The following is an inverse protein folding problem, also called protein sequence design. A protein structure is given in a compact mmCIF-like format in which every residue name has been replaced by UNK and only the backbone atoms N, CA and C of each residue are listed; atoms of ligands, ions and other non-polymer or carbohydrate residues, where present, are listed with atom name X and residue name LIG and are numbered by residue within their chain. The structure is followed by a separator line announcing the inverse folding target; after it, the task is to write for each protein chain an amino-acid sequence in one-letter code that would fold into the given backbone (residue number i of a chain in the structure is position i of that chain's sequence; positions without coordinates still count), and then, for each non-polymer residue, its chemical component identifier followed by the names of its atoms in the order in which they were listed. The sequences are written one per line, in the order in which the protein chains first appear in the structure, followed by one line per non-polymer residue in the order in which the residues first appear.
data_IF_968621848502
#
_entry.id   IF_968621848502
#
_cell.length_a   1.000
_cell.length_b   1.000
_cell.length_c   1.000
_cell.angle_alpha   90.00
_cell.angle_beta   90.00
_cell.angle_gamma   90.00
#
_symmetry.space_group_name_H-M   'P 1'
#
loop_
_entity.id
_entity.type
_entity.pdbx_description
1 polymer ?
#
# COMPACT_ATOMS: atom_id res chain seq x y z
N UNK A 1 26.20 -38.98 14.10
CA UNK A 1 26.19 -39.61 12.78
C UNK A 1 24.92 -38.68 12.72
N UNK A 2 24.51 -38.14 13.54
CA UNK A 2 23.72 -36.81 13.13
C UNK A 2 24.04 -35.52 13.12
N UNK A 3 25.50 -34.88 12.93
CA UNK A 3 26.06 -33.99 12.43
C UNK A 3 26.88 -33.88 11.22
N UNK A 4 27.06 -35.27 10.84
CA UNK A 4 27.19 -35.65 9.15
C UNK A 4 26.39 -35.17 8.30
N UNK A 5 24.83 -35.86 8.87
CA UNK A 5 23.90 -35.06 7.98
C UNK A 5 23.46 -33.62 7.66
N UNK A 6 23.86 -32.83 8.92
CA UNK A 6 23.37 -31.59 9.07
C UNK A 6 24.50 -30.42 8.02
N UNK A 7 25.57 -31.01 7.75
CA UNK A 7 26.88 -30.42 7.06
C UNK A 7 26.65 -30.06 5.63
N UNK A 8 26.31 -31.95 5.42
CA UNK A 8 25.96 -31.94 3.99
C UNK A 8 24.98 -31.15 3.38
N UNK A 9 23.86 -31.30 3.78
CA UNK A 9 22.44 -30.69 3.72
C UNK A 9 22.94 -28.61 4.05
N UNK A 10 23.91 -28.42 4.39
CA UNK A 10 24.09 -26.98 4.51
C UNK A 10 24.59 -26.75 3.11
N UNK A 11 25.85 -27.67 2.99
CA UNK A 11 26.40 -27.15 1.46
C UNK A 11 25.66 -27.59 -0.32
N UNK A 12 24.50 -28.24 0.21
CA UNK A 12 23.33 -28.29 -0.94
C UNK A 12 22.40 -27.39 -1.25
N UNK A 13 22.40 -26.66 0.61
CA UNK A 13 21.86 -24.69 -0.25
C UNK A 13 22.67 -23.86 -0.53
N UNK A 14 23.88 -23.89 -0.84
CA UNK A 14 24.64 -22.62 -0.91
C UNK A 14 25.00 -22.99 -2.85
N UNK A 15 24.05 -22.21 -3.17
CA UNK A 15 23.82 -21.70 -4.63
C UNK A 15 24.38 -22.06 -5.86
N UNK A 16 24.02 -21.99 -7.19
CA UNK A 16 23.69 -20.67 -7.48
C UNK A 16 22.35 -19.95 -8.73
N UNK A 17 21.40 -19.78 -8.00
CA UNK A 17 20.18 -19.08 -9.08
C UNK A 17 19.16 -18.55 -8.32
N UNK A 18 19.75 -17.53 -7.49
CA UNK A 18 19.10 -16.42 -6.32
C UNK A 18 17.43 -16.71 -7.04
N UNK A 19 16.19 -17.16 -7.19
CA UNK A 19 15.34 -16.37 -7.53
C UNK A 19 15.35 -14.94 -7.11
N UNK A 20 15.15 -14.20 -8.30
CA UNK A 20 14.63 -12.54 -7.84
C UNK A 20 13.90 -12.59 -6.77
N UNK A 21 14.20 -12.05 -5.46
CA UNK A 21 13.16 -11.78 -4.74
C UNK A 21 12.24 -11.27 -5.07
N UNK A 22 10.81 -12.06 -5.10
CA UNK A 22 9.57 -11.47 -5.39
C UNK A 22 9.04 -9.93 -5.11
N UNK A 23 9.35 -8.89 -5.50
CA UNK A 23 9.05 -7.89 -5.36
C UNK A 23 7.65 -7.53 -4.66
N UNK A 24 7.48 -7.78 -3.59
CA UNK A 24 6.03 -7.93 -2.85
C UNK A 24 5.65 -6.36 -3.50
N UNK A 25 4.54 -6.38 -3.33
CA UNK A 25 3.44 -5.07 -3.89
C UNK A 25 2.94 -4.43 -2.41
N UNK A 26 2.51 -3.37 -2.30
CA UNK A 26 2.46 -2.47 -1.50
C UNK A 26 1.09 -2.70 -0.09
N UNK A 27 0.56 -2.37 0.87
CA UNK A 27 -0.72 -2.82 1.60
C UNK A 27 -1.91 -2.23 0.64
N UNK A 28 -2.46 -1.96 0.57
CA UNK A 28 -4.20 -1.65 -0.08
C UNK A 28 -4.17 -0.10 0.28
N UNK A 29 -4.39 0.44 1.41
CA UNK A 29 -4.20 1.66 1.37
C UNK A 29 -2.46 2.60 0.75
N UNK A 30 -1.46 1.90 0.52
CA UNK A 30 -0.51 2.54 -0.11
C UNK A 30 -0.62 2.56 -1.49
N UNK A 31 -1.19 1.39 -2.10
CA UNK A 31 -1.59 0.87 -3.16
C UNK A 31 -3.03 2.35 -3.88
N UNK A 32 -4.09 2.24 -2.81
CA UNK A 32 -4.80 3.41 -3.24
C UNK A 32 -4.51 4.71 -3.22
N UNK A 33 -3.34 5.05 -2.73
CA UNK A 33 -2.69 6.42 -2.67
C UNK A 33 -1.83 6.46 -3.85
N UNK A 34 -1.38 5.42 -4.31
CA UNK A 34 -0.40 5.60 -5.79
C UNK A 34 -1.56 5.65 -6.60
N UNK A 35 -2.99 5.55 -6.65
CA UNK A 35 -4.28 5.53 -7.71
C UNK A 35 -4.19 4.32 -8.25
N UNK A 36 -3.88 3.51 -7.19
CA UNK A 36 -4.45 2.18 -8.00
C UNK A 36 -6.06 1.95 -7.21
N UNK A 37 -6.65 1.58 -7.99
CA UNK A 37 -8.41 0.98 -7.44
C UNK A 37 -8.34 -0.78 -7.37
N UNK A 38 -9.57 -0.75 -6.19
CA UNK A 38 -9.64 -2.31 -5.93
C UNK A 38 -11.74 -2.76 -6.35
N UNK A 39 -11.79 -3.51 -7.01
CA UNK A 39 -13.00 -3.92 -7.35
C UNK A 39 -13.48 -5.50 -7.43
N UNK A 40 -14.50 -5.79 -6.73
CA UNK A 40 -14.92 -6.75 -6.64
C UNK A 40 -14.74 -7.44 -8.11
N UNK A 41 -14.25 -9.17 -8.50
CA UNK A 41 -14.48 -9.57 -9.65
C UNK A 41 -15.86 -9.81 -9.72
N UNK A 42 -16.93 -10.05 -11.04
CA UNK A 42 -18.28 -10.80 -11.05
C UNK A 42 -17.76 -11.53 -12.52
N UNK A 43 -18.87 -12.62 -11.97
CA UNK A 43 -18.36 -14.05 -12.93
C UNK A 43 -17.13 -14.74 -12.94
N UNK A 44 -16.38 -14.97 -12.12
CA UNK A 44 -15.22 -15.67 -12.26
C UNK A 44 -15.75 -17.01 -12.12
N UNK A 45 -14.92 -18.35 -12.76
CA UNK A 45 -15.04 -19.65 -12.51
C UNK A 45 -14.17 -19.79 -10.76
N UNK A 46 -13.21 -19.35 -11.15
CA UNK A 46 -12.49 -19.34 -9.37
C UNK A 46 -12.71 -18.32 -8.98
N UNK A 47 -12.91 -18.69 -7.14
CA UNK A 47 -12.45 -17.42 -6.08
C UNK A 47 -10.67 -17.18 -6.09
N UNK A 48 -10.00 -17.64 -7.08
CA UNK A 48 -8.47 -17.33 -6.92
C UNK A 48 -8.34 -16.58 -8.35
N UNK A 49 -9.00 -16.25 -8.77
CA UNK A 49 -8.66 -15.50 -10.12
C UNK A 49 -8.80 -14.11 -10.00
N UNK A 50 -7.61 -13.43 -9.19
CA UNK A 50 -6.88 -12.52 -9.24
C UNK A 50 -6.72 -11.65 -10.41
N UNK A 51 -7.14 -10.30 -10.82
CA UNK A 51 -6.82 -9.59 -11.81
C UNK A 51 -6.32 -8.54 -12.07
N UNK A 52 -5.54 -7.84 -12.69
CA UNK A 52 -4.65 -6.27 -13.05
C UNK A 52 -5.39 -5.73 -14.18
N UNK A 53 -5.71 -4.75 -14.63
CA UNK A 53 -6.10 -4.16 -15.45
C UNK A 53 -6.39 -2.60 -14.82
N UNK A 54 -5.76 -1.88 -16.42
CA UNK A 54 -5.69 -0.23 -16.27
C UNK A 54 -5.85 0.38 -14.92
N UNK A 55 -4.75 0.07 -14.07
CA UNK A 55 -4.85 0.52 -12.81
C UNK A 55 -5.73 -0.15 -11.60
N UNK A 56 -6.30 -0.82 -12.38
CA UNK A 56 -7.64 -1.53 -11.03
C UNK A 56 -7.21 -3.03 -11.16
N UNK A 57 -7.27 -3.32 -9.64
CA UNK A 57 -7.01 -4.77 -9.16
C UNK A 57 -8.52 -5.23 -8.71
N UNK A 58 -8.96 -6.62 -9.57
CA UNK A 58 -10.17 -7.38 -8.59
C UNK A 58 -9.83 -8.63 -8.29
N UNK A 59 -10.41 -8.61 -7.50
CA UNK A 59 -10.22 -9.67 -7.05
C UNK A 59 -12.00 -10.45 -6.55
N UNK A 60 -12.12 -11.69 -6.56
CA UNK A 60 -13.49 -12.39 -6.35
C UNK A 60 -13.40 -11.79 -4.73
N UNK A 61 -15.00 -11.75 -4.16
CA UNK A 61 -15.17 -11.90 -2.94
C UNK A 61 -15.25 -13.03 -2.10
N UNK A 62 -14.60 -13.07 -1.09
CA UNK A 62 -14.50 -13.76 0.29
C UNK A 62 -15.30 -13.27 1.26
N UNK A 63 -15.86 -14.70 1.68
CA UNK A 63 -16.93 -14.09 3.02
C UNK A 63 -15.57 -15.11 4.14
N UNK A 64 -15.33 -14.41 5.33
CA UNK A 64 -14.50 -14.42 6.23
C UNK A 64 -15.51 -14.90 7.62
N UNK A 65 -15.34 -16.34 8.15
CA UNK A 65 -15.98 -15.85 8.92
C UNK A 65 -15.13 -17.18 10.26
N UNK A 66 -15.51 -17.62 11.00
CA UNK A 66 -14.44 -18.46 12.66
C UNK A 66 -13.93 -19.67 12.01
N UNK A 67 -14.51 -20.19 10.55
CA UNK A 67 -14.02 -21.75 10.28
C UNK A 67 -13.00 -21.38 9.02
N UNK A 68 -12.53 -19.99 8.21
CA UNK A 68 -11.75 -19.87 6.99
C UNK A 68 -10.63 -19.74 7.19
N UNK A 69 -9.91 -19.82 8.75
CA UNK A 69 -8.71 -19.86 8.72
C UNK A 69 -8.27 -21.35 9.43
N UNK A 70 -8.79 -22.12 9.43
CA UNK A 70 -8.92 -23.45 9.60
C UNK A 70 -8.88 -24.26 8.40
N UNK A 71 -9.80 -23.74 7.07
CA UNK A 71 -10.02 -24.35 5.72
C UNK A 71 -8.75 -23.63 5.32
N UNK A 72 -8.06 -22.61 5.08
CA UNK A 72 -6.91 -22.30 4.64
C UNK A 72 -5.93 -23.32 5.03
N UNK A 73 -5.39 -23.16 5.97
CA UNK A 73 -4.63 -23.92 6.72
C UNK A 73 -4.52 -25.67 6.13
N UNK A 74 -6.02 -26.21 6.07
CA UNK A 74 -5.89 -27.38 5.63
C UNK A 74 -5.27 -27.53 4.42
N UNK A 75 -6.11 -26.15 3.47
CA UNK A 75 -5.60 -26.02 1.96
C UNK A 75 -4.24 -26.47 1.74
N UNK A 76 -3.61 -25.05 2.26
CA UNK A 76 -1.99 -25.10 2.68
C UNK A 76 -1.46 -26.59 2.42
N UNK A 77 -1.60 -27.12 4.01
CA UNK A 77 -0.91 -28.50 4.24
C UNK A 77 -1.26 -29.38 2.83
N UNK A 78 -2.82 -29.09 2.54
CA UNK A 78 -2.80 -30.18 1.23
C UNK A 78 -1.72 -30.12 0.11
N UNK A 79 -1.51 -28.35 -0.29
CA UNK A 79 -0.81 -28.44 -1.21
C UNK A 79 0.71 -28.52 -1.06
N UNK A 80 0.92 -28.63 0.18
CA UNK A 80 2.21 -28.63 0.18
C UNK A 80 2.74 -30.32 0.49
N UNK A 81 1.50 -31.02 1.23
CA UNK A 81 1.52 -32.14 0.92
C UNK A 81 2.01 -32.78 -0.47
N UNK A 82 1.23 -32.39 -1.30
CA UNK A 82 0.72 -32.49 -3.15
C UNK A 82 1.90 -31.90 -3.75
N UNK A 83 3.31 -31.01 -3.55
CA UNK A 83 3.74 -30.10 -3.57
C UNK A 83 5.05 -31.09 -4.65
N UNK A 84 5.05 -30.73 -5.73
CA UNK A 84 5.89 -31.64 -7.09
C UNK A 84 6.40 -29.83 -7.42
N UNK A 85 7.75 -29.46 -7.21
CA UNK A 85 8.65 -28.25 -7.88
C UNK A 85 8.08 -28.27 -9.73
N UNK A 86 7.99 -29.08 -10.39
CA UNK A 86 7.67 -29.73 -11.61
C UNK A 86 6.30 -29.73 -12.53
N UNK A 87 5.92 -30.16 -11.63
CA UNK A 87 4.20 -30.52 -12.05
C UNK A 87 3.03 -29.60 -11.39
N UNK A 88 3.12 -29.11 -9.84
CA UNK A 88 2.09 -28.62 -9.29
C UNK A 88 2.49 -27.00 -9.18
N UNK A 89 1.25 -26.38 -8.94
CA UNK A 89 0.94 -24.81 -8.51
C UNK A 89 0.50 -24.66 -6.94
N UNK A 90 1.16 -24.20 -6.24
CA UNK A 90 0.22 -23.89 -4.80
C UNK A 90 -0.82 -22.21 -4.81
N UNK A 91 -2.16 -22.77 -5.52
CA UNK A 91 -2.10 -21.35 -6.05
C UNK A 91 -3.43 -20.63 -4.31
N UNK A 92 -3.54 -21.50 -3.58
CA UNK A 92 -4.22 -21.20 -2.44
C UNK A 92 -3.35 -20.61 -1.49
N UNK A 93 -2.12 -21.11 -1.35
CA UNK A 93 -1.03 -20.57 -0.69
C UNK A 93 -0.61 -19.29 -1.59
N UNK A 94 -0.64 -19.15 -1.79
CA UNK A 94 -0.08 -18.19 -3.44
C UNK A 94 -1.09 -16.56 -2.84
N UNK A 95 -2.41 -17.73 -2.83
CA UNK A 95 -3.30 -16.25 -3.18
C UNK A 95 -3.25 -15.92 -1.54
N UNK A 96 -2.95 -16.60 -0.20
CA UNK A 96 -2.96 -16.25 1.07
C UNK A 96 -1.30 -15.49 0.88
N UNK A 97 -0.60 -15.43 0.38
CA UNK A 97 0.67 -14.19 0.19
C UNK A 97 0.31 -13.32 -0.46
N UNK A 98 -0.49 -13.31 -1.70
CA UNK A 98 -1.52 -12.14 -2.12
C UNK A 98 -2.34 -10.95 -1.23
N UNK A 99 -3.46 -11.85 -0.27
CA UNK A 99 -3.93 -11.32 0.79
C UNK A 99 -3.24 -10.61 1.55
N UNK A 100 -2.38 -11.60 2.19
CA UNK A 100 -1.38 -10.94 3.36
C UNK A 100 -0.58 -9.56 2.90
N UNK A 101 -0.01 -9.54 1.99
CA UNK A 101 0.16 -8.43 1.07
C UNK A 101 -0.39 -7.24 1.01
N UNK A 102 -1.92 -7.13 0.80
CA UNK A 102 -2.60 -6.11 0.49
C UNK A 102 -3.04 -6.02 2.09
N UNK A 103 -2.85 -6.85 2.91
CA UNK A 103 -3.50 -6.57 4.89
C UNK A 103 -2.75 -6.19 5.66
N UNK A 104 -2.19 -5.68 5.93
CA UNK A 104 -1.21 -4.85 6.55
C UNK A 104 -1.90 -4.38 8.22
N UNK A 105 -3.38 -4.09 7.91
CA UNK A 105 -3.86 -3.49 9.41
C UNK A 105 -5.32 -3.54 8.90
N UNK A 106 -6.13 -2.92 9.98
CA UNK A 106 -7.72 -3.64 9.90
C UNK A 106 -8.69 -2.01 9.43
N UNK A 107 -7.59 -1.35 8.91
CA UNK A 107 -7.57 0.16 8.11
C UNK A 107 -7.61 -0.78 6.27
N UNK A 108 -7.12 -1.24 5.99
CA UNK A 108 -6.72 -2.30 4.80
C UNK A 108 -8.00 -3.33 4.22
N UNK A 109 -8.44 -3.92 5.50
CA UNK A 109 -9.76 -4.83 5.64
C UNK A 109 -10.94 -4.30 5.76
N UNK A 110 -11.13 -2.68 6.22
CA UNK A 110 -11.87 -1.88 6.16
C UNK A 110 -12.39 -1.11 4.64
N UNK A 111 -11.35 -1.17 4.25
CA UNK A 111 -11.44 -0.67 2.54
C UNK A 111 -11.36 -1.95 1.58
N UNK A 112 -11.34 -2.65 2.12
CA UNK A 112 -11.62 -4.58 1.32
C UNK A 112 -12.86 -4.59 0.98
N UNK A 113 -12.93 -4.30 2.27
CA UNK A 113 -14.97 -4.31 2.97
C UNK A 113 -16.11 -3.59 1.91
N UNK A 114 -15.26 -2.16 1.64
CA UNK A 114 -16.22 -1.19 1.38
C UNK A 114 -15.90 -0.77 -0.13
N UNK A 115 -14.97 -2.11 -0.93
CA UNK A 115 -15.19 -2.75 -1.89
C UNK A 115 -16.36 -3.87 -2.68
N UNK A 116 -16.29 -4.54 -1.19
CA UNK A 116 -17.11 -5.72 -1.28
C UNK A 116 -16.20 -6.68 -1.74
N UNK A 117 -14.90 -6.68 -1.34
CA UNK A 117 -14.06 -8.06 -1.53
C UNK A 117 -13.98 -9.04 -0.28
N UNK A 118 -13.91 -8.09 0.68
CA UNK A 118 -14.40 -9.09 1.95
C UNK A 118 -15.62 -8.81 2.69
N UNK A 119 -16.10 -10.10 3.05
CA UNK A 119 -17.28 -9.87 3.85
C UNK A 119 -17.01 -10.48 4.99
N UNK A 120 -17.22 -9.52 6.23
CA UNK A 120 -16.58 -9.84 7.14
C UNK A 120 -17.07 -10.68 8.51
N UNK A 121 -17.36 -11.72 8.63
CA UNK A 121 -18.32 -12.55 10.12
C UNK A 121 -17.69 -13.12 11.20
N UNK A 122 -16.14 -12.06 11.51
CA UNK A 122 -15.29 -12.62 12.67
C UNK A 122 -15.90 -11.39 13.69
N UNK A 123 -16.90 -10.45 13.38
CA UNK A 123 -16.87 -9.77 14.55
C UNK A 123 -16.17 -8.79 14.66
N UNK A 124 -15.02 -7.84 13.86
CA UNK A 124 -13.85 -7.43 13.72
C UNK A 124 -13.36 -7.02 12.82
N UNK A 125 -12.18 -5.95 12.61
CA UNK A 125 -11.83 -6.15 10.85
C UNK A 125 -9.93 -6.23 11.63
N UNK A 126 -9.92 -6.01 13.10
CA UNK A 126 -8.33 -6.37 13.21
C UNK A 126 -8.51 -7.96 13.79
N UNK A 127 -9.50 -8.79 13.36
CA UNK A 127 -9.51 -10.64 13.53
C UNK A 127 -9.15 -11.20 12.10
N UNK A 128 -9.78 -10.27 10.99
CA UNK A 128 -9.54 -10.46 10.28
C UNK A 128 -8.29 -10.06 9.16
N UNK A 129 -7.44 -9.10 9.99
CA UNK A 129 -6.31 -8.66 9.57
C UNK A 129 -5.39 -9.91 10.26
N UNK A 130 -5.26 -10.15 11.50
CA UNK A 130 -4.75 -11.12 12.37
C UNK A 130 -4.86 -12.33 11.61
N UNK A 131 -5.78 -12.92 11.02
CA UNK A 131 -5.96 -14.32 10.65
C UNK A 131 -5.05 -13.93 9.44
N UNK A 132 -5.01 -13.59 8.34
CA UNK A 132 -4.08 -13.05 7.37
C UNK A 132 -2.81 -13.18 7.72
N UNK A 133 -2.64 -12.94 8.55
CA UNK A 133 -0.84 -12.45 9.21
C UNK A 133 -0.20 -13.78 9.86
N UNK A 134 -1.16 -14.55 10.26
CA UNK A 134 -1.06 -15.76 11.20
C UNK A 134 -1.21 -16.88 9.38
N UNK A 135 -2.48 -16.58 8.73
CA UNK A 135 -1.83 -17.99 7.55
C UNK A 135 -0.63 -17.57 6.57
N UNK A 136 -0.32 -15.97 6.95
CA UNK A 136 0.74 -15.70 5.98
C UNK A 136 1.93 -16.53 6.49
N UNK A 137 2.43 -16.52 8.12
CA UNK A 137 3.47 -17.26 9.04
C UNK A 137 3.30 -18.69 8.57
N UNK A 138 2.32 -19.68 8.39
CA UNK A 138 2.39 -20.53 8.14
C UNK A 138 2.82 -21.17 6.51
N UNK A 139 2.98 -20.28 5.80
CA UNK A 139 3.71 -19.90 4.11
C UNK A 139 4.78 -20.85 4.20
N UNK A 140 5.28 -22.05 3.47
CA UNK A 140 6.65 -21.88 2.94
C UNK A 140 6.89 -21.17 1.68
N UNK A 141 7.05 -19.97 1.71
CA UNK A 141 7.61 -19.42 0.25
C UNK A 141 8.62 -20.06 -0.66
N UNK A 142 8.03 -21.13 -1.73
CA UNK A 142 8.81 -21.46 -2.77
C UNK A 142 9.38 -20.69 -3.98
N UNK A 143 10.37 -19.87 -4.07
CA UNK A 143 10.25 -18.93 -5.20
C UNK A 143 10.48 -19.15 -6.55
N UNK A 144 10.14 -20.32 -7.12
CA UNK A 144 10.40 -20.37 -8.16
C UNK A 144 8.68 -20.38 -8.99
N UNK A 145 7.71 -20.51 -8.28
CA UNK A 145 6.38 -20.66 -9.17
C UNK A 145 5.57 -19.80 -8.20
N UNK A 146 4.64 -18.70 -8.93
CA UNK A 146 3.71 -18.17 -8.16
C UNK A 146 2.80 -17.35 -9.10
N UNK A 147 1.44 -18.03 -8.84
CA UNK A 147 -0.01 -17.58 -9.52
C UNK A 147 0.25 -15.69 -9.88
N UNK A 148 0.08 -15.60 -8.74
CA UNK A 148 0.23 -14.13 -9.22
C UNK A 148 1.42 -12.90 -9.76
N UNK A 149 2.72 -13.95 -10.02
CA UNK A 149 3.75 -12.82 -10.55
C UNK A 149 3.35 -12.36 -11.40
N UNK A 150 2.73 -12.15 -12.21
CA UNK A 150 2.68 -11.27 -13.46
C UNK A 150 1.41 -10.30 -12.74
N UNK A 151 0.62 -10.25 -11.74
CA UNK A 151 -0.58 -9.44 -11.18
C UNK A 151 0.40 -8.55 -10.49
N UNK A 152 1.61 -8.66 -9.48
CA UNK A 152 2.51 -8.08 -8.80
C UNK A 152 3.30 -7.44 -9.38
N UNK A 153 4.20 -7.93 -10.90
CA UNK A 153 4.84 -7.15 -11.69
C UNK A 153 4.20 -5.95 -12.31
N UNK A 154 2.83 -6.41 -12.67
CA UNK A 154 2.21 -5.56 -13.69
C UNK A 154 1.42 -3.81 -12.51
N UNK A 155 1.07 -4.41 -11.38
CA UNK A 155 0.96 -3.24 -10.19
C UNK A 155 1.93 -2.85 -9.62
N UNK A 156 3.06 -3.33 -9.72
CA UNK A 156 4.69 -2.57 -9.72
C UNK A 156 5.10 -1.66 -10.59
N UNK A 157 4.68 -1.78 -11.62
CA UNK A 157 5.29 -1.18 -12.86
C UNK A 157 4.57 0.35 -12.89
N UNK A 158 2.53 -0.12 -12.59
CA UNK A 158 2.14 0.74 -12.88
C UNK A 158 2.07 1.46 -11.52
N UNK A 159 2.70 1.43 -10.45
CA UNK A 159 2.56 2.37 -9.16
C UNK A 159 3.94 2.97 -9.23
N UNK A 160 5.17 2.27 -9.59
CA UNK A 160 6.17 2.94 -10.14
C UNK A 160 6.06 4.11 -11.85
N UNK A 161 5.04 3.99 -12.34
CA UNK A 161 4.88 4.58 -13.83
C UNK A 161 4.04 6.19 -13.00
N UNK A 162 3.09 5.70 -12.52
CA UNK A 162 2.67 6.91 -11.64
C UNK A 162 3.16 7.82 -10.61
N UNK A 163 4.07 6.87 -10.17
CA UNK A 163 4.58 7.83 -9.38
C UNK A 163 5.91 8.88 -9.87
N UNK A 164 6.98 8.07 -10.90
CA UNK A 164 7.40 8.81 -11.94
C UNK A 164 6.99 10.05 -12.35
N UNK A 165 5.72 10.23 -13.15
CA UNK A 165 4.62 11.01 -13.31
C UNK A 165 4.08 12.12 -12.58
N UNK A 166 3.87 11.72 -11.23
CA UNK A 166 3.64 12.46 -9.98
C UNK A 166 4.72 13.62 -9.94
N UNK A 167 5.66 12.51 -9.74
CA UNK A 167 6.98 13.45 -9.54
C UNK A 167 7.48 14.54 -10.79
N UNK A 168 7.81 14.25 -12.31
CA UNK A 168 7.85 14.81 -13.18
C UNK A 168 7.24 15.93 -12.83
N UNK A 169 5.42 16.11 -12.35
CA UNK A 169 4.70 16.90 -12.53
C UNK A 169 5.06 18.05 -11.47
N UNK A 170 5.26 17.20 -9.58
CA UNK A 170 5.83 17.93 -8.98
C UNK A 170 7.19 18.86 -8.80
N UNK A 171 7.75 18.39 -9.80
CA UNK A 171 9.00 18.92 -9.94
C UNK A 171 9.01 20.24 -11.14
N UNK A 172 8.19 20.04 -11.95
CA UNK A 172 7.59 21.31 -12.48
C UNK A 172 6.81 22.24 -11.86
N UNK A 173 5.79 22.09 -11.09
CA UNK A 173 4.93 22.61 -10.08
C UNK A 173 5.91 23.80 -8.90
N UNK A 174 6.99 22.91 -8.65
CA UNK A 174 8.15 23.72 -7.63
C UNK A 174 9.22 24.49 -8.33
N UNK A 175 9.28 24.21 -9.68
CA UNK A 175 10.34 24.70 -10.38
C UNK A 175 9.59 26.19 -10.66
N UNK A 176 8.21 26.02 -10.89
CA UNK A 176 7.20 27.50 -11.69
C UNK A 176 6.97 28.32 -10.18
N UNK A 177 6.59 27.29 -9.22
CA UNK A 177 6.63 28.04 -8.21
C UNK A 177 8.03 29.04 -7.71
N UNK A 178 9.12 28.45 -7.68
CA UNK A 178 10.42 29.74 -7.98
C UNK A 178 10.42 30.11 -8.44
N UNK A 179 10.01 30.29 -9.89
CA UNK A 179 10.31 30.98 -10.71
C UNK A 179 9.37 32.31 -10.75
N UNK A 180 7.92 32.13 -10.16
CA UNK A 180 7.10 33.34 -9.86
C UNK A 180 7.14 33.88 -8.61
N UNK A 181 7.35 33.36 -7.46
CA UNK A 181 7.47 33.43 -5.90
C UNK A 181 8.87 34.31 -5.86
N UNK A 182 10.02 33.81 -6.16
CA UNK A 182 10.97 33.26 -5.40
C UNK A 182 12.39 34.04 -6.49
N UNK A 183 11.68 34.61 -7.57
CA UNK A 183 12.30 35.42 -8.60
C UNK A 183 12.08 37.01 -8.53
N UNK A 184 10.86 37.39 -7.92
CA UNK A 184 10.43 38.75 -8.03
C UNK A 184 10.69 39.29 -6.18
N UNK A 185 11.99 39.02 -5.87
CA UNK A 185 12.26 39.92 -4.11
C UNK A 185 11.16 40.95 -4.14
N UNK A 186 11.04 41.69 -5.02
CA UNK A 186 9.83 42.55 -5.12
C UNK A 186 8.69 42.27 -4.80
N UNK A 187 7.85 41.27 -4.56
CA UNK A 187 6.70 40.76 -4.30
C UNK A 187 6.67 40.55 -2.53
N UNK A 188 8.09 39.84 -2.40
CA UNK A 188 8.00 39.65 -1.41
C UNK A 188 7.97 41.10 -0.52
N UNK A 189 9.29 41.78 -0.96
CA UNK A 189 9.21 43.30 -0.25
C UNK A 189 7.78 43.72 -0.52
N UNK A 190 7.35 44.10 -1.71
CA UNK A 190 5.72 44.50 -1.37
C UNK A 190 4.94 44.01 -0.42
N UNK A 191 4.84 43.16 -0.31
CA UNK A 191 3.75 42.05 0.59
C UNK A 191 4.50 42.65 1.82
N UNK A 192 5.74 42.82 2.52
CA UNK A 192 6.03 43.32 3.81
C UNK A 192 6.14 44.52 3.63
N UNK A 193 6.34 45.41 2.93
CA UNK A 193 6.03 46.44 2.86
C UNK A 193 4.61 46.92 3.04
N UNK A 194 3.37 46.08 2.74
CA UNK A 194 2.44 46.59 2.93
C UNK A 194 1.51 46.27 4.53
N UNK A 195 2.35 44.71 4.84
CA UNK A 195 2.14 44.80 6.20
C UNK A 195 2.68 45.92 7.33
N UNK A 196 3.66 46.32 7.38
CA UNK A 196 4.27 47.21 8.13
C UNK A 196 4.20 48.47 7.78
N UNK A 197 3.37 48.67 6.67
CA UNK A 197 2.35 50.02 6.25
C UNK A 197 0.61 49.65 7.27
N UNK A 198 0.20 48.84 7.25
CA UNK A 198 -0.95 48.12 8.18
C UNK A 198 -0.69 48.60 9.75
N UNK A 199 0.46 47.76 9.91
CA UNK A 199 1.17 47.74 11.03
C UNK A 199 1.23 49.33 11.95
N UNK A 200 2.03 50.36 11.21
CA UNK A 200 1.66 51.71 11.12
C UNK A 200 0.47 52.44 11.32
N UNK A 201 -0.37 52.31 10.64
CA UNK A 201 -1.35 52.89 10.19
C UNK A 201 -2.28 52.84 11.73
N UNK A 202 -1.99 51.26 12.51
CA UNK A 202 -3.28 50.67 13.30
C UNK A 202 -2.09 51.79 14.69
N UNK A 203 -1.34 51.71 14.87
CA UNK A 203 -0.42 52.65 15.47
C UNK A 203 -0.49 53.83 15.60
N UNK A 204 -0.62 54.86 14.41
CA UNK A 204 -1.37 55.98 14.56
C UNK A 204 -2.81 56.21 14.70
N UNK A 205 -3.64 55.35 14.21
CA UNK A 205 -5.03 55.97 14.78
C UNK A 205 -5.12 55.05 16.61
N UNK A 206 -4.57 54.60 17.19
CA UNK A 206 -4.39 54.46 18.39
C UNK A 206 -3.95 55.75 19.23
N UNK A 207 -2.77 56.22 18.80
CA UNK A 207 -1.90 57.45 19.07
C UNK A 207 -3.06 58.98 19.49
N UNK A 208 -3.86 58.83 18.35
CA UNK A 208 -4.59 59.52 17.36
C UNK A 208 -5.80 59.90 18.61
N UNK A 209 -6.26 58.75 19.01
CA UNK A 209 -7.81 58.24 19.93
C UNK A 209 -7.29 58.67 21.02
N UNK A 210 -6.29 58.43 21.44
CA UNK A 210 -5.60 58.72 23.17
C UNK A 210 -5.35 59.90 23.03
N UNK A 211 -4.97 61.00 22.20
CA UNK A 211 -4.84 62.32 21.96
C UNK A 211 -5.94 62.91 22.14
N UNK A 212 -6.84 62.55 21.62
CA UNK A 212 -8.15 63.24 21.52
C UNK A 212 -9.01 63.36 22.67
N UNK A 213 -8.73 61.81 23.67
CA UNK A 213 -9.31 62.01 25.36
C UNK A 213 -8.52 62.24 26.18
N UNK A 214 -7.52 62.43 25.75
CA UNK A 214 -6.21 63.63 26.75
C UNK A 214 -6.93 65.14 26.69
N UNK A 215 -7.40 65.88 25.45
CA UNK A 215 -7.98 67.31 25.09
C UNK A 215 -9.11 67.42 25.95
N UNK A 216 -10.05 66.18 25.94
CA UNK A 216 -11.46 65.89 26.08
C UNK A 216 -11.77 65.93 27.85
N UNK A 217 -10.47 66.17 28.69
CA UNK A 217 -10.61 65.83 29.94
C UNK A 217 -9.85 67.38 30.67
#
# INVERSE_FOLDING_TARGET
MYETWSSSFSDLLTDPAKPLPLEFINCTTELQRAGIKFEKSVGCDSWLDIKFKNGVIKIPPLVVGVVTESVFKNLIAYEEYKFDPCSNWKCVTDYVVFMDSLIKSSNDVKKLRHHQIIENWLGGDERVCAMFENLGKTVFFHSTKFCYSRVFKDVNICTKQQWNVWMAQWNIWIANLRRTYFKTPWSVISFMAAVALLLLTCLQAIFAILQCYSVTH
#
